data_IF_694198692019
#
_entry.id   IF_694198692019
#
_cell.length_a   1.000
_cell.length_b   1.000
_cell.length_c   1.000
_cell.angle_alpha   90.00
_cell.angle_beta   90.00
_cell.angle_gamma   90.00
#
_symmetry.space_group_name_H-M   'P 1'
#
loop_
_entity.id
_entity.type
_entity.pdbx_description
1 polymer ?
#
# COMPACT_ATOMS: atom_id res chain seq x y z
N UNK A 1 16.19 -6.68 11.03
CA UNK A 1 15.46 -5.71 11.69
C UNK A 1 15.48 -4.46 11.30
N UNK A 2 16.40 -3.55 10.61
CA UNK A 2 15.78 -2.18 9.95
C UNK A 2 14.61 -2.16 9.21
N UNK A 3 14.67 -3.50 8.53
CA UNK A 3 13.83 -3.23 7.13
C UNK A 3 12.31 -3.80 7.41
N UNK A 4 12.48 -4.41 8.53
CA UNK A 4 10.77 -4.83 8.81
C UNK A 4 10.43 -3.46 9.81
N UNK A 5 10.44 -2.80 10.40
CA UNK A 5 11.04 -1.26 11.13
C UNK A 5 10.63 -0.61 9.81
N UNK A 6 10.94 -0.04 8.77
CA UNK A 6 10.57 0.70 7.55
C UNK A 6 9.48 -0.20 6.98
N UNK A 7 9.17 -0.98 6.55
CA UNK A 7 8.13 -2.12 6.07
C UNK A 7 6.98 -1.72 7.46
N UNK A 8 6.72 -1.86 8.54
CA UNK A 8 5.72 -1.36 9.67
C UNK A 8 5.27 0.12 9.59
N UNK A 9 6.56 1.05 9.38
CA UNK A 9 6.24 2.28 9.16
C UNK A 9 5.69 3.14 8.24
N UNK A 10 6.34 2.25 6.79
CA UNK A 10 5.10 2.69 5.59
C UNK A 10 4.06 1.94 5.75
N UNK A 11 3.26 0.69 6.21
CA UNK A 11 1.95 -0.30 6.30
C UNK A 11 1.13 0.80 7.45
N UNK A 12 2.02 1.79 8.53
CA UNK A 12 0.63 2.67 9.66
C UNK A 12 0.47 3.83 8.55
N UNK A 13 1.39 4.79 7.54
CA UNK A 13 1.45 5.54 6.96
C UNK A 13 -0.02 5.18 5.55
N UNK A 14 0.17 3.85 5.15
CA UNK A 14 -0.64 3.88 4.32
C UNK A 14 -1.98 3.35 4.86
N UNK A 15 -1.74 2.66 5.62
CA UNK A 15 -3.45 2.69 6.80
C UNK A 15 -3.92 4.10 6.74
N UNK A 16 -2.84 4.71 8.03
CA UNK A 16 -3.45 6.24 8.01
C UNK A 16 -3.99 6.98 6.70
N UNK A 17 -3.24 7.44 5.69
CA UNK A 17 -3.94 7.81 4.88
C UNK A 17 -5.01 7.05 3.83
N UNK A 18 -5.01 6.06 4.41
CA UNK A 18 -6.41 5.09 4.01
C UNK A 18 -7.68 5.38 4.68
N UNK A 19 -7.24 5.79 5.70
CA UNK A 19 -8.52 5.64 6.95
C UNK A 19 -8.71 7.42 6.85
N UNK A 20 -7.74 8.29 6.30
CA UNK A 20 -8.20 9.78 6.15
C UNK A 20 -9.12 9.60 5.12
N UNK A 21 -8.93 9.02 3.74
CA UNK A 21 -10.06 8.69 2.16
C UNK A 21 -10.85 8.71 3.26
N UNK A 22 -11.35 7.05 3.85
CA UNK A 22 -12.50 7.04 4.15
C UNK A 22 -13.41 7.90 5.00
N UNK A 23 -12.53 8.16 6.14
CA UNK A 23 -13.28 9.52 7.21
C UNK A 23 -13.63 10.52 6.28
N UNK A 24 -12.59 11.53 5.43
CA UNK A 24 -13.06 12.59 4.82
C UNK A 24 -14.13 12.26 3.39
N UNK A 25 -14.14 11.08 2.94
CA UNK A 25 -15.43 10.67 1.61
C UNK A 25 -16.45 11.79 2.00
N UNK A 26 -16.94 11.36 2.86
CA UNK A 26 -18.47 12.05 3.62
C UNK A 26 -18.75 13.32 3.83
N UNK A 27 -17.53 14.02 4.35
CA UNK A 27 -17.38 15.36 4.23
C UNK A 27 -17.06 16.11 3.21
N UNK A 28 -16.68 15.92 1.86
CA UNK A 28 -15.82 16.05 0.71
C UNK A 28 -17.03 15.56 -0.43
N UNK A 29 -18.05 15.29 0.04
CA UNK A 29 -18.67 14.32 -1.01
C UNK A 29 -20.23 14.29 -0.14
N UNK A 30 -20.56 15.42 -0.88
CA UNK A 30 -22.49 15.68 -0.38
C UNK A 30 -23.52 14.21 -0.54
N UNK A 31 -22.86 13.93 -1.77
CA UNK A 31 -23.78 12.64 -2.80
C UNK A 31 -22.70 11.66 -2.78
N UNK A 32 -22.96 10.30 -3.25
CA UNK A 32 -22.58 9.14 -3.40
C UNK A 32 -22.02 9.19 -4.90
N UNK A 33 -21.61 9.87 -6.06
CA UNK A 33 -20.77 10.10 -7.09
C UNK A 33 -19.88 9.40 -7.34
N UNK A 34 -19.57 9.04 -9.25
CA UNK A 34 -18.80 7.68 -8.93
C UNK A 34 -17.44 8.63 -8.56
N UNK A 35 -16.82 9.63 -8.40
CA UNK A 35 -15.68 10.32 -7.82
C UNK A 35 -15.67 10.14 -6.26
N UNK A 36 -16.89 10.07 -5.41
CA UNK A 36 -16.85 9.71 -4.21
C UNK A 36 -16.95 7.94 -4.13
N UNK A 37 -17.25 7.54 -4.82
CA UNK A 37 -16.91 5.67 -4.57
C UNK A 37 -15.31 5.79 -4.98
N UNK A 38 -14.94 5.90 -6.22
CA UNK A 38 -13.04 6.39 -6.43
C UNK A 38 -12.98 6.49 -5.13
N UNK A 39 -12.88 7.43 -4.24
CA UNK A 39 -12.14 8.30 -3.06
C UNK A 39 -12.26 7.54 -2.05
N UNK A 40 -13.39 6.51 -1.58
CA UNK A 40 -13.96 5.71 -0.79
C UNK A 40 -12.95 4.47 -1.21
N UNK A 41 -13.08 3.88 -2.17
CA UNK A 41 -13.02 2.55 -2.48
C UNK A 41 -11.38 2.71 -2.86
N UNK A 42 -10.56 3.59 -3.27
CA UNK A 42 -9.15 4.06 -3.50
C UNK A 42 -8.78 3.90 -1.61
N UNK A 43 -9.26 4.71 -0.91
CA UNK A 43 -9.22 4.69 1.25
C UNK A 43 -9.47 3.28 1.10
N UNK A 44 -10.30 2.88 1.09
CA UNK A 44 -10.62 0.68 0.96
C UNK A 44 -9.54 -0.14 1.21
N UNK A 45 -9.14 -0.01 -0.51
CA UNK A 45 -7.91 -0.44 -0.93
C UNK A 45 -6.99 -0.36 -0.45
N UNK A 46 -5.97 0.94 0.29
CA UNK A 46 -5.43 1.32 1.04
C UNK A 46 -5.12 1.11 2.50
N UNK A 47 -6.33 0.33 2.86
CA UNK A 47 -6.32 0.16 4.58
C UNK A 47 -6.52 -1.58 3.85
N UNK A 48 -6.68 -1.80 3.47
CA UNK A 48 -6.55 -3.37 2.87
C UNK A 48 -5.42 -3.79 3.04
N UNK A 49 -4.51 -2.96 2.02
CA UNK A 49 -3.36 -3.74 1.61
C UNK A 49 -2.07 -3.15 2.57
N UNK A 50 -2.19 -1.98 3.37
CA UNK A 50 -1.82 -1.57 4.84
C UNK A 50 -1.68 -2.86 5.53
N UNK A 51 -2.91 -3.37 5.94
CA UNK A 51 -3.34 -4.00 6.69
C UNK A 51 -2.86 -5.61 6.47
N UNK A 52 -2.73 -5.79 5.50
CA UNK A 52 -1.96 -7.36 4.84
C UNK A 52 -0.25 -7.17 5.07
N UNK A 53 0.34 -5.79 4.65
CA UNK A 53 2.02 -5.74 4.81
C UNK A 53 2.19 -5.81 6.78
N UNK A 54 1.26 -5.45 7.41
CA UNK A 54 0.98 -5.16 8.43
C UNK A 54 1.14 -6.89 9.38
N UNK A 55 0.17 -7.56 9.38
CA UNK A 55 -0.40 -9.04 10.22
C UNK A 55 0.84 -10.11 9.40
N UNK A 56 1.64 -10.00 8.26
CA UNK A 56 2.85 -10.85 7.66
C UNK A 56 3.79 -10.77 8.57
N UNK A 57 3.81 -10.95 9.91
CA UNK A 57 4.64 -10.89 10.98
C UNK A 57 6.25 -10.62 10.49
N UNK A 58 7.40 -10.98 11.63
CA UNK A 58 8.24 -10.58 11.94
C UNK A 58 9.71 -11.69 10.59
N UNK A 59 8.91 -12.56 10.02
CA UNK A 59 9.53 -13.58 9.27
C UNK A 59 8.31 -14.21 8.33
N UNK A 60 8.01 -13.27 7.28
CA UNK A 60 7.19 -14.36 6.38
C UNK A 60 7.79 -14.58 5.18
N UNK A 61 6.94 -15.91 5.32
CA UNK A 61 7.40 -17.19 4.30
C UNK A 61 7.61 -16.37 2.49
N UNK A 62 8.76 -17.29 1.77
CA UNK A 62 8.59 -16.43 0.48
C UNK A 62 7.41 -16.50 -0.25
N UNK A 63 6.44 -17.43 -0.23
CA UNK A 63 4.67 -16.91 -0.64
C UNK A 63 4.30 -15.90 -0.48
N UNK A 64 3.93 -15.53 1.14
CA UNK A 64 3.51 -14.48 1.57
C UNK A 64 4.01 -13.16 1.63
N UNK A 65 5.69 -13.10 1.24
CA UNK A 65 6.06 -12.07 0.74
C UNK A 65 6.30 -11.76 -0.84
N UNK A 66 6.02 -12.71 -1.76
CA UNK A 66 5.70 -12.46 -2.79
C UNK A 66 3.98 -11.85 -3.35
N UNK A 67 3.40 -12.55 -2.55
CA UNK A 67 2.24 -12.31 -2.77
C UNK A 67 1.86 -10.27 -2.09
N UNK A 68 2.63 -9.94 -1.00
CA UNK A 68 3.01 -8.94 -0.41
C UNK A 68 3.63 -8.08 -2.08
N UNK A 69 4.42 -8.25 -2.32
CA UNK A 69 4.88 -7.84 -3.47
C UNK A 69 3.93 -7.58 -4.13
N UNK A 70 2.85 -8.74 -4.87
CA UNK A 70 2.16 -8.27 -5.99
C UNK A 70 1.02 -7.27 -5.48
N UNK A 71 0.90 -7.25 -4.40
CA UNK A 71 -0.34 -6.29 -3.95
C UNK A 71 0.26 -5.09 -4.07
N UNK A 72 1.07 -4.96 -3.82
CA UNK A 72 2.02 -3.59 -3.33
C UNK A 72 2.13 -3.11 -4.68
N UNK A 73 2.62 -3.97 -5.34
CA UNK A 73 3.12 -3.80 -7.06
C UNK A 73 1.60 -3.15 -8.15
N UNK A 74 0.22 -3.58 -7.52
CA UNK A 74 -0.69 -3.48 -8.27
C UNK A 74 -1.25 -2.37 -7.43
N UNK A 75 -1.33 -2.13 -6.83
CA UNK A 75 -1.29 -0.38 -5.92
C UNK A 75 -0.47 0.77 -6.47
N UNK A 76 0.77 0.33 -6.75
CA UNK A 76 1.33 1.21 -7.28
C UNK A 76 1.29 1.67 -8.25
N UNK A 77 0.73 0.41 -9.25
CA UNK A 77 0.48 0.86 -10.56
C UNK A 77 -0.67 1.41 -11.00
N UNK A 78 -1.97 1.05 -9.62
CA UNK A 78 -3.26 1.75 -9.64
C UNK A 78 -3.10 2.98 -9.22
N UNK A 79 -1.75 3.51 -8.52
CA UNK A 79 -1.75 5.20 -8.13
C UNK A 79 -1.19 5.60 -9.98
N UNK A 80 -0.47 4.94 -10.38
CA UNK A 80 0.35 5.22 -11.77
C UNK A 80 -0.50 5.89 -12.52
N UNK A 81 -1.60 4.67 -12.60
CA UNK A 81 -2.98 5.19 -13.67
C UNK A 81 -3.49 6.02 -13.49
N UNK A 82 -3.88 6.33 -12.22
CA UNK A 82 -4.57 7.49 -11.55
C UNK A 82 -4.10 8.56 -11.84
N UNK A 83 -3.47 8.74 -12.42
CA UNK A 83 -2.31 9.78 -12.65
C UNK A 83 -3.35 10.63 -13.98
N UNK A 84 -3.53 9.96 -14.94
CA UNK A 84 -4.36 10.44 -15.80
C UNK A 84 -5.60 11.37 -15.90
N UNK A 85 -5.99 10.57 -14.79
CA UNK A 85 -7.56 11.37 -14.23
C UNK A 85 -6.95 12.05 -13.31
N UNK A 86 -6.18 11.97 -12.43
CA UNK A 86 -6.11 12.99 -11.05
C UNK A 86 -4.55 13.57 -11.02
N UNK A 87 -4.01 13.96 -11.73
CA UNK A 87 -2.47 14.05 -11.92
C UNK A 87 -2.66 15.60 -10.58
N UNK A 88 -2.03 14.99 -9.60
CA UNK A 88 -1.66 15.54 -8.19
C UNK A 88 -0.61 14.74 -7.08
N UNK A 89 0.29 16.30 -6.43
CA UNK A 89 1.13 14.97 -5.27
C UNK A 89 0.75 13.98 -4.75
N UNK A 90 -0.97 13.86 -4.35
CA UNK A 90 -1.08 13.08 -3.55
C UNK A 90 -1.30 11.63 -4.21
N UNK A 91 -1.41 11.40 -5.36
CA UNK A 91 -0.44 10.23 -6.58
C UNK A 91 0.41 9.71 -6.36
N UNK A 92 1.37 10.58 -6.49
CA UNK A 92 2.92 10.46 -6.91
C UNK A 92 3.39 9.86 -5.23
N UNK A 93 2.92 10.25 -4.04
CA UNK A 93 2.87 10.33 -3.12
C UNK A 93 2.56 8.89 -2.31
N UNK A 94 1.16 8.60 -2.67
CA UNK A 94 0.47 6.83 -2.48
C UNK A 94 1.32 5.88 -3.71
N UNK A 95 1.41 5.77 -5.18
CA UNK A 95 2.78 5.51 -5.61
C UNK A 95 3.91 5.03 -5.13
N UNK A 96 4.75 5.97 -4.80
CA UNK A 96 5.99 5.82 -4.47
C UNK A 96 5.98 4.70 -3.10
N UNK A 97 4.85 5.58 -1.90
CA UNK A 97 4.40 4.63 -0.82
C UNK A 97 4.19 3.36 -0.71
N UNK A 98 3.33 2.36 -1.94
CA UNK A 98 3.14 1.05 -1.88
C UNK A 98 4.04 0.43 -2.68
N UNK A 99 5.01 1.37 -3.68
CA UNK A 99 6.48 0.82 -4.35
C UNK A 99 7.46 0.77 -3.20
N UNK A 100 7.74 1.36 -2.54
CA UNK A 100 8.71 1.15 -1.68
C UNK A 100 7.85 -0.26 -0.43
N UNK A 101 6.51 -0.25 0.15
CA UNK A 101 6.15 -1.80 0.15
C UNK A 101 6.57 -2.67 -0.78
N UNK A 102 6.50 -2.93 -1.90
CA UNK A 102 6.56 -3.96 -2.83
C UNK A 102 7.98 -4.10 -2.40
N UNK A 103 9.07 -3.34 -2.73
CA UNK A 103 10.59 -3.22 -2.23
C UNK A 103 10.73 -3.81 -1.30
N UNK A 104 10.33 -3.31 -0.42
CA UNK A 104 10.51 -4.25 1.04
C UNK A 104 9.95 -5.50 1.69
N UNK A 105 9.17 -5.69 0.29
CA UNK A 105 8.20 -7.41 0.20
C UNK A 105 9.65 -8.57 -0.75
N UNK A 106 9.95 -7.75 -1.38
CA UNK A 106 10.84 -8.40 -2.33
C UNK A 106 11.96 -9.49 -1.67
N UNK A 107 12.08 -10.69 -1.85
CA UNK A 107 13.33 -11.45 -1.45
C UNK A 107 14.82 -10.59 -1.92
N UNK A 108 15.53 -10.23 -1.33
CA UNK A 108 16.78 -9.90 -1.53
C UNK A 108 17.54 -11.34 -1.00
N UNK A 109 18.33 -11.48 -2.27
CA UNK A 109 19.44 -12.81 -2.39
C UNK A 109 20.36 -12.86 -1.28
N UNK A 110 20.65 -11.82 -0.17
CA UNK A 110 21.61 -12.18 0.70
C UNK A 110 20.19 -12.48 1.94
N UNK A 111 19.20 -13.02 2.10
CA UNK A 111 18.63 -12.97 2.94
C UNK A 111 18.06 -14.66 3.17
N UNK A 112 18.76 -15.54 2.18
CA UNK A 112 18.73 -16.89 2.37
C UNK A 112 19.65 -17.40 2.94
N UNK A 113 19.01 -18.27 4.09
CA UNK A 113 19.70 -18.77 4.48
C UNK A 113 20.74 -20.04 3.97
N UNK A 114 21.96 -20.29 3.61
CA UNK A 114 22.60 -20.83 3.04
C UNK A 114 22.17 -22.45 3.46
N UNK A 115 21.84 -23.12 2.71
CA UNK A 115 21.42 -25.08 3.20
C UNK A 115 22.68 -25.15 3.46
N UNK A 116 23.27 -25.52 4.92
CA UNK A 116 24.17 -26.24 5.43
C UNK A 116 23.76 -28.03 4.71
#
# INVERSE_FOLDING_TARGET
MRLQAISTALAILAGLLGTVHLALTPLAYASWTIDALWFVGTGMAMVIAAAANAIAGKTPGLGVRMSLAAINIAMSGFFAAAWLVLPGPQVIIGGLLFLSLALCAIPNRMNFPKAT
#
